data_IF_953845298025
#
_entry.id   IF_953845298025
#
_cell.length_a   1.000
_cell.length_b   1.000
_cell.length_c   1.000
_cell.angle_alpha   90.00
_cell.angle_beta   90.00
_cell.angle_gamma   90.00
#
_symmetry.space_group_name_H-M   'P 1'
#
loop_
_entity.id
_entity.type
_entity.pdbx_description
1 polymer ?
#
# COMPACT_ATOMS: atom_id res chain seq x y z
N UNK A 1 -8.71 -7.48 -30.66
CA UNK A 1 -7.57 -6.66 -30.15
C UNK A 1 -7.80 -5.92 -29.14
N UNK A 2 -7.38 -5.45 -28.12
CA UNK A 2 -7.48 -4.50 -27.27
C UNK A 2 -7.28 -2.78 -27.67
N UNK A 3 -7.83 -2.52 -27.03
CA UNK A 3 -8.06 -1.13 -27.16
C UNK A 3 -6.97 0.11 -27.48
N UNK A 4 -5.88 -0.25 -26.53
CA UNK A 4 -4.85 0.03 -26.19
C UNK A 4 -3.85 -0.04 -27.68
N UNK A 5 -3.75 -1.26 -28.20
CA UNK A 5 -3.49 -1.55 -29.63
C UNK A 5 -4.11 -0.50 -30.68
N UNK A 6 -5.12 -0.85 -30.62
CA UNK A 6 -6.13 0.14 -31.40
C UNK A 6 -6.09 1.83 -31.81
N UNK A 7 -5.61 2.26 -30.37
CA UNK A 7 -5.60 3.96 -29.77
C UNK A 7 -3.70 4.21 -30.49
N UNK A 8 -3.04 2.74 -30.23
CA UNK A 8 -1.64 3.01 -31.06
C UNK A 8 -1.75 2.80 -32.66
N UNK A 9 -2.20 2.08 -32.73
CA UNK A 9 -1.90 1.62 -34.02
C UNK A 9 -2.93 2.84 -35.02
N UNK A 10 -4.15 2.89 -34.89
CA UNK A 10 -4.94 3.82 -35.10
C UNK A 10 -5.50 5.11 -34.83
N UNK A 11 -4.84 6.14 -34.25
CA UNK A 11 -4.78 7.41 -33.87
C UNK A 11 -5.73 7.86 -34.56
N UNK A 12 -7.22 8.43 -33.63
CA UNK A 12 -7.97 9.15 -34.12
C UNK A 12 -9.04 8.32 -35.63
N UNK A 13 -8.92 7.11 -35.66
CA UNK A 13 -9.74 6.48 -36.45
C UNK A 13 -10.21 5.05 -36.54
N UNK A 14 -11.27 4.59 -36.65
CA UNK A 14 -12.03 3.40 -36.60
C UNK A 14 -11.10 1.95 -36.40
N UNK A 15 -10.56 1.63 -35.87
CA UNK A 15 -9.66 0.32 -36.12
C UNK A 15 -10.25 -1.14 -36.44
N UNK A 16 -11.61 -1.23 -36.82
CA UNK A 16 -12.29 -1.87 -36.95
C UNK A 16 -12.67 -2.04 -38.58
N UNK A 17 -12.12 -3.67 -39.44
CA UNK A 17 -12.48 -3.69 -40.66
C UNK A 17 -10.60 -3.33 -41.36
N UNK A 18 -9.72 -2.63 -40.20
CA UNK A 18 -8.54 -2.30 -40.93
C UNK A 18 -7.82 -4.25 -40.98
N UNK A 19 -6.66 -3.93 -41.54
CA UNK A 19 -6.04 -4.91 -41.90
C UNK A 19 -4.33 -4.82 -40.60
N UNK A 20 -4.06 -6.09 -40.62
CA UNK A 20 -3.20 -6.28 -38.99
C UNK A 20 -2.37 -7.26 -39.94
N UNK A 21 -0.83 -6.89 -39.48
CA UNK A 21 0.39 -8.05 -40.23
C UNK A 21 1.20 -8.49 -39.36
N UNK A 22 0.78 -9.62 -38.23
CA UNK A 22 1.95 -10.04 -37.42
C UNK A 22 3.32 -10.45 -38.23
N UNK A 23 4.52 -10.17 -38.00
CA UNK A 23 5.93 -10.73 -38.50
C UNK A 23 6.60 -11.60 -37.65
N UNK A 24 6.12 -11.83 -36.35
CA UNK A 24 7.09 -12.54 -35.94
C UNK A 24 7.07 -14.21 -35.06
N UNK A 25 6.12 -14.59 -35.93
CA UNK A 25 6.60 -15.79 -35.85
C UNK A 25 6.08 -16.98 -37.44
N UNK A 26 7.08 -16.59 -38.17
CA UNK A 26 7.16 -17.64 -39.62
C UNK A 26 6.72 -16.59 -40.75
N UNK A 27 6.19 -17.08 -41.53
CA UNK A 27 4.88 -16.53 -42.67
C UNK A 27 4.52 -15.15 -41.97
N UNK A 28 4.04 -14.06 -42.60
CA UNK A 28 3.63 -12.74 -42.27
C UNK A 28 1.81 -13.40 -41.99
N UNK A 29 1.41 -13.37 -41.00
CA UNK A 29 0.28 -13.82 -40.91
C UNK A 29 -0.55 -11.68 -40.78
N UNK A 30 -1.73 -12.09 -41.99
CA UNK A 30 -2.73 -11.02 -42.30
C UNK A 30 -4.02 -11.31 -41.64
N UNK A 31 -4.33 -10.52 -41.33
CA UNK A 31 -6.01 -10.40 -40.27
C UNK A 31 -6.87 -9.39 -40.82
N UNK A 32 -8.33 -9.12 -40.77
CA UNK A 32 -9.26 -8.08 -40.41
C UNK A 32 -9.34 -8.22 -38.73
N UNK A 33 -9.47 -6.93 -38.56
CA UNK A 33 -10.05 -6.17 -37.38
C UNK A 33 -11.74 -6.44 -37.30
N UNK A 34 -12.01 -7.57 -36.60
CA UNK A 34 -13.52 -7.89 -36.69
C UNK A 34 -13.73 -6.93 -34.86
N UNK A 35 -12.91 -7.34 -34.54
CA UNK A 35 -13.39 -6.57 -32.93
C UNK A 35 -12.57 -5.97 -32.11
N UNK A 36 -12.58 -4.91 -31.31
CA UNK A 36 -12.05 -4.57 -30.26
C UNK A 36 -12.70 -4.89 -28.92
N UNK A 37 -11.73 -4.80 -27.80
CA UNK A 37 -12.32 -5.56 -26.04
C UNK A 37 -11.19 -4.45 -25.73
N UNK A 38 -11.95 -4.10 -24.05
CA UNK A 38 -11.01 -3.93 -22.73
C UNK A 38 -9.52 -4.11 -22.95
N UNK A 39 -8.88 -3.14 -22.15
CA UNK A 39 -7.31 -3.55 -22.47
C UNK A 39 -7.16 -4.88 -21.24
N UNK A 40 -6.34 -5.70 -20.83
CA UNK A 40 -5.73 -6.68 -20.24
C UNK A 40 -4.51 -6.11 -19.97
N UNK A 41 -4.04 -6.32 -18.44
CA UNK A 41 -2.52 -6.15 -18.66
C UNK A 41 -1.89 -7.58 -17.49
N UNK A 42 -1.32 -8.14 -18.18
CA UNK A 42 -0.90 -9.15 -18.32
C UNK A 42 0.59 -9.83 -17.66
N UNK A 43 1.08 -8.33 -17.57
CA UNK A 43 2.81 -8.25 -17.02
C UNK A 43 2.90 -8.07 -15.27
N UNK A 44 1.95 -6.94 -15.58
CA UNK A 44 1.89 -6.15 -14.43
C UNK A 44 0.58 -4.95 -14.26
N UNK A 45 -0.13 -5.27 -13.11
CA UNK A 45 -1.30 -4.36 -13.01
C UNK A 45 -0.76 -3.01 -12.91
N UNK A 46 -0.01 -2.47 -12.63
CA UNK A 46 0.56 -1.39 -12.25
C UNK A 46 1.10 -0.48 -13.89
N UNK A 47 1.30 -1.67 -14.44
CA UNK A 47 2.19 -0.73 -16.05
C UNK A 47 0.95 -0.43 -16.92
N UNK A 48 1.00 0.57 -18.24
CA UNK A 48 0.44 0.76 -19.31
C UNK A 48 -0.28 -0.85 -20.00
N UNK A 49 -1.25 -1.11 -20.31
CA UNK A 49 -2.33 -2.04 -20.74
C UNK A 49 -0.88 -2.10 -22.15
N UNK A 50 -0.55 -3.34 -22.16
CA UNK A 50 0.33 -3.67 -23.20
C UNK A 50 -0.78 -3.56 -24.78
N UNK A 51 -0.26 -3.67 -26.02
CA UNK A 51 -0.85 -3.84 -27.04
C UNK A 51 -1.22 -5.32 -27.34
N UNK A 52 -2.44 -5.23 -27.07
CA UNK A 52 -2.82 -7.16 -27.13
C UNK A 52 -3.81 -7.10 -28.47
N UNK A 53 -3.08 -8.85 -29.44
CA UNK A 53 -4.05 -8.92 -29.99
C UNK A 53 -4.85 -10.62 -29.61
N UNK A 54 -6.30 -10.72 -30.16
CA UNK A 54 -6.36 -12.24 -29.39
C UNK A 54 -6.90 -12.30 -31.44
N UNK A 55 -6.19 -14.21 -31.54
CA UNK A 55 -6.71 -14.30 -32.73
C UNK A 55 -7.57 -15.87 -32.24
N UNK A 56 -8.65 -16.36 -33.48
CA UNK A 56 -9.22 -17.45 -32.90
C UNK A 56 -7.74 -18.51 -33.28
N UNK A 57 -8.00 -19.65 -32.29
CA UNK A 57 -7.36 -20.68 -31.76
C UNK A 57 -7.38 -21.08 -33.29
N UNK A 58 -8.39 -22.03 -34.14
CA UNK A 58 -8.21 -22.54 -35.03
C UNK A 58 -7.46 -21.78 -36.21
N UNK A 59 -7.38 -20.35 -36.52
CA UNK A 59 -6.40 -19.65 -37.80
C UNK A 59 -5.37 -19.39 -36.91
N UNK A 60 -4.51 -19.84 -35.68
CA UNK A 60 -3.44 -19.71 -35.67
C UNK A 60 -3.16 -20.74 -34.31
N UNK A 61 -3.38 -21.87 -34.23
CA UNK A 61 -3.00 -22.91 -33.39
C UNK A 61 -1.83 -23.39 -33.00
N UNK A 62 -1.19 -22.68 -31.84
CA UNK A 62 0.15 -23.06 -31.43
C UNK A 62 -0.13 -24.18 -30.25
N UNK A 63 1.38 -24.43 -30.64
CA UNK A 63 1.25 -25.89 -29.36
C UNK A 63 1.53 -25.78 -27.83
N UNK A 64 1.57 -24.74 -27.64
CA UNK A 64 1.76 -23.82 -26.29
C UNK A 64 0.78 -23.27 -25.85
N UNK A 65 -0.51 -23.50 -25.05
CA UNK A 65 -1.57 -22.93 -25.06
C UNK A 65 -1.96 -23.74 -23.80
N UNK A 66 -2.75 -22.64 -22.81
CA UNK A 66 -3.34 -22.63 -21.46
C UNK A 66 -5.22 -23.07 -21.66
N UNK A 67 -5.67 -23.74 -20.97
CA UNK A 67 -6.80 -23.66 -21.11
C UNK A 67 -7.86 -23.02 -19.86
N UNK A 68 -8.67 -22.15 -19.95
CA UNK A 68 -8.84 -21.44 -19.21
C UNK A 68 -10.62 -21.97 -19.03
N UNK A 69 -10.78 -22.51 -17.58
CA UNK A 69 -12.33 -23.22 -17.35
C UNK A 69 -12.85 -22.84 -16.33
N UNK A 70 -14.63 -21.62 -16.99
CA UNK A 70 -15.22 -20.89 -15.42
C UNK A 70 -15.93 -22.15 -15.47
N UNK A 71 -15.75 -22.08 -13.92
CA UNK A 71 -17.07 -23.49 -13.65
C UNK A 71 -17.19 -22.96 -11.95
N UNK A 72 -17.89 -23.46 -11.15
CA UNK A 72 -18.34 -23.46 -10.03
C UNK A 72 -17.77 -24.57 -9.13
N UNK A 73 -16.93 -25.69 -9.88
CA UNK A 73 -16.43 -27.29 -8.92
C UNK A 73 -15.49 -26.78 -8.44
N UNK A 74 -15.26 -27.27 -7.02
CA UNK A 74 -14.11 -27.14 -6.48
C UNK A 74 -12.87 -27.50 -7.42
N UNK A 75 -11.83 -27.06 -7.42
CA UNK A 75 -11.19 -27.20 -8.02
C UNK A 75 -10.25 -28.57 -7.73
N UNK A 76 -10.30 -29.73 -6.94
CA UNK A 76 -9.56 -31.05 -6.74
C UNK A 76 -10.45 -31.75 -8.32
N UNK A 77 -12.11 -31.33 -7.50
CA UNK A 77 -12.45 -31.94 -8.96
C UNK A 77 -12.84 -31.51 -10.37
N UNK A 78 -12.96 -30.65 -10.20
CA UNK A 78 -12.19 -30.04 -12.11
C UNK A 78 -11.17 -31.38 -12.84
N UNK A 79 -10.02 -30.94 -11.45
CA UNK A 79 -8.83 -31.31 -12.09
C UNK A 79 -8.98 -32.74 -12.02
N UNK A 80 -9.60 -33.63 -11.48
CA UNK A 80 -9.95 -34.89 -12.17
C UNK A 80 -11.00 -35.48 -13.26
N UNK A 81 -11.94 -34.37 -13.31
CA UNK A 81 -12.72 -34.46 -14.23
C UNK A 81 -11.88 -34.30 -15.63
N UNK A 82 -10.93 -33.15 -15.77
CA UNK A 82 -10.34 -32.18 -16.94
C UNK A 82 -9.41 -33.34 -17.41
N UNK A 83 -8.60 -34.32 -16.63
CA UNK A 83 -7.60 -34.84 -16.15
C UNK A 83 -8.31 -36.51 -16.81
N UNK A 84 -9.47 -36.79 -16.88
CA UNK A 84 -9.79 -37.93 -17.31
C UNK A 84 -10.18 -37.99 -18.79
N UNK A 85 -10.72 -36.75 -19.07
CA UNK A 85 -11.06 -36.35 -20.56
C UNK A 85 -9.32 -36.58 -21.38
N UNK A 86 -8.39 -35.73 -20.54
CA UNK A 86 -7.55 -35.58 -21.38
C UNK A 86 -6.72 -37.13 -21.57
N UNK A 87 -6.92 -37.51 -20.81
CA UNK A 87 -6.01 -39.20 -20.70
C UNK A 87 -6.89 -39.70 -21.54
N UNK A 88 -7.89 -39.90 -21.80
CA UNK A 88 -8.40 -40.87 -23.19
C UNK A 88 -8.00 -40.43 -24.48
N UNK A 89 -7.42 -38.80 -24.62
CA UNK A 89 -6.72 -38.66 -25.57
C UNK A 89 -5.52 -39.14 -25.97
N UNK A 90 -4.49 -38.11 -24.65
CA UNK A 90 -3.27 -38.78 -24.47
C UNK A 90 -3.36 -39.35 -23.12
N UNK A 91 -3.08 -40.35 -22.70
CA UNK A 91 -2.19 -40.98 -21.46
C UNK A 91 -1.00 -39.90 -21.20
N UNK A 92 -0.09 -39.80 -21.67
CA UNK A 92 1.05 -39.30 -21.38
C UNK A 92 1.29 -37.46 -21.29
N UNK A 93 -0.13 -37.05 -21.74
CA UNK A 93 0.06 -35.35 -21.34
C UNK A 93 0.04 -34.80 -19.89
N UNK A 94 1.20 -34.28 -18.95
CA UNK A 94 0.72 -33.54 -17.95
C UNK A 94 0.04 -32.72 -17.80
N UNK A 95 -0.68 -32.40 -17.05
CA UNK A 95 -1.56 -30.99 -16.28
C UNK A 95 -0.67 -30.30 -15.58
N UNK A 96 0.06 -29.51 -16.08
CA UNK A 96 1.10 -28.81 -15.40
C UNK A 96 0.43 -27.51 -14.97
N UNK A 97 0.74 -26.92 -14.31
CA UNK A 97 0.42 -25.69 -13.49
C UNK A 97 -1.13 -25.08 -13.33
N UNK A 98 -1.67 -25.83 -13.04
CA UNK A 98 -3.07 -26.24 -12.28
C UNK A 98 -3.33 -24.92 -11.49
N UNK A 99 -3.80 -24.17 -11.73
CA UNK A 99 -4.23 -22.62 -10.70
C UNK A 99 -5.61 -22.37 -11.06
N UNK A 100 -5.75 -21.82 -9.75
CA UNK A 100 -7.28 -20.70 -10.28
C UNK A 100 -6.86 -19.28 -10.23
N UNK A 101 -7.95 -18.71 -11.15
CA UNK A 101 -7.52 -16.73 -11.47
C UNK A 101 -7.31 -16.20 -10.19
N UNK A 102 -7.89 -16.80 -9.05
CA UNK A 102 -7.31 -16.17 -7.57
C UNK A 102 -6.00 -16.33 -7.31
N UNK A 103 -5.78 -17.25 -7.23
CA UNK A 103 -4.30 -17.39 -7.09
C UNK A 103 -3.12 -17.26 -7.93
N UNK A 104 -3.09 -17.04 -9.33
CA UNK A 104 -3.06 -16.27 -10.36
C UNK A 104 -2.44 -14.24 -9.84
N UNK A 105 -4.19 -13.80 -9.38
CA UNK A 105 -3.70 -13.01 -9.15
C UNK A 105 -3.00 -12.70 -7.66
N UNK A 106 -3.17 -13.39 -6.83
CA UNK A 106 -2.31 -13.21 -5.48
C UNK A 106 -1.25 -13.64 -5.98
N UNK A 107 -0.72 -14.51 -6.69
CA UNK A 107 1.44 -14.53 -6.96
C UNK A 107 1.41 -13.07 -7.61
N UNK A 108 0.46 -12.42 -8.19
CA UNK A 108 1.15 -10.82 -9.05
C UNK A 108 1.08 -9.82 -8.25
N UNK A 109 0.69 -9.83 -7.06
CA UNK A 109 0.94 -8.59 -5.93
C UNK A 109 1.52 -9.29 -4.93
N UNK A 110 2.06 -10.56 -4.65
CA UNK A 110 2.78 -11.12 -3.15
C UNK A 110 3.75 -10.20 -3.14
N UNK A 111 4.34 -10.18 -4.06
CA UNK A 111 6.07 -9.02 -3.86
C UNK A 111 5.48 -7.50 -3.08
N UNK A 112 4.66 -7.34 -3.78
CA UNK A 112 3.87 -5.65 -3.05
C UNK A 112 3.42 -5.63 -2.10
N UNK A 113 2.52 -7.06 -1.40
CA UNK A 113 2.11 -7.19 -0.14
C UNK A 113 3.05 -7.51 0.45
N UNK A 114 4.38 -7.96 0.75
CA UNK A 114 5.57 -8.16 0.98
C UNK A 114 6.02 -7.02 1.49
N UNK A 115 6.22 -5.97 0.70
CA UNK A 115 6.83 -4.98 0.69
C UNK A 115 6.12 -3.82 1.56
N UNK A 116 4.69 -3.84 1.60
CA UNK A 116 3.62 -2.87 2.23
C UNK A 116 3.49 -3.84 3.75
N UNK A 117 3.48 -4.84 4.21
CA UNK A 117 3.85 -5.05 5.49
C UNK A 117 5.17 -5.43 6.38
N UNK A 118 6.24 -4.87 5.61
CA UNK A 118 7.91 -4.57 6.15
C UNK A 118 7.18 -3.16 6.11
N UNK A 119 6.82 -2.46 5.48
CA UNK A 119 6.83 -0.40 5.45
C UNK A 119 5.97 -0.37 6.88
N UNK A 120 4.96 -1.25 6.89
CA UNK A 120 3.52 -1.02 7.82
C UNK A 120 4.02 -1.29 9.17
N UNK A 121 4.83 -2.64 9.48
CA UNK A 121 5.36 -3.29 10.60
C UNK A 121 7.05 -2.24 11.08
N UNK A 122 7.86 -1.21 10.54
CA UNK A 122 8.67 -0.27 10.41
C UNK A 122 7.62 0.71 10.78
N UNK A 123 6.82 1.13 10.12
CA UNK A 123 5.57 2.62 10.63
C UNK A 123 4.87 2.02 11.81
N UNK A 124 4.97 1.06 12.34
CA UNK A 124 4.53 0.96 13.90
C UNK A 124 5.64 0.99 14.53
N UNK A 125 6.58 0.40 14.29
CA UNK A 125 7.56 0.08 15.46
C UNK A 125 8.34 1.74 15.41
N UNK A 126 8.29 2.90 14.59
CA UNK A 126 8.68 4.02 14.14
C UNK A 126 7.87 4.99 15.28
N UNK A 127 6.45 4.52 15.43
CA UNK A 127 5.12 5.17 15.61
C UNK A 127 5.48 4.68 17.42
N UNK A 128 5.63 3.81 17.94
CA UNK A 128 5.97 3.34 19.45
C UNK A 128 7.15 4.06 20.32
N UNK A 129 8.54 3.94 18.99
CA UNK A 129 9.66 4.75 19.28
C UNK A 129 9.53 5.74 19.82
N UNK A 130 8.35 6.93 18.84
CA UNK A 130 8.09 7.91 19.14
C UNK A 130 7.39 8.61 20.28
N UNK A 131 6.36 7.12 20.45
CA UNK A 131 5.54 7.55 21.52
C UNK A 131 6.61 7.35 23.29
N UNK A 132 7.45 6.52 22.85
CA UNK A 132 8.26 6.22 24.24
C UNK A 132 9.38 7.13 24.13
N UNK A 133 9.71 8.25 23.60
CA UNK A 133 10.72 9.02 23.38
C UNK A 133 9.87 10.29 23.90
N UNK A 134 9.12 10.47 23.41
CA UNK A 134 7.79 12.23 23.50
C UNK A 134 7.55 11.56 25.33
N UNK A 135 6.78 10.72 25.47
CA UNK A 135 6.81 10.16 27.03
C UNK A 135 8.20 10.34 27.89
N UNK A 136 9.34 9.94 27.69
CA UNK A 136 10.45 9.95 28.76
C UNK A 136 10.82 11.72 28.57
N UNK A 137 10.97 12.38 27.48
CA UNK A 137 10.85 13.63 27.58
C UNK A 137 9.58 14.65 28.17
N UNK A 138 8.56 14.45 28.21
CA UNK A 138 8.09 15.03 28.91
C UNK A 138 7.72 14.31 30.26
N UNK A 139 8.38 13.36 30.54
CA UNK A 139 8.51 12.66 31.90
C UNK A 139 9.86 13.43 32.93
N UNK A 140 10.51 13.32 32.31
CA UNK A 140 11.91 14.34 32.80
C UNK A 140 11.33 16.09 32.90
N UNK A 141 10.80 16.44 32.00
CA UNK A 141 10.33 18.02 32.42
C UNK A 141 9.45 17.99 32.97
N UNK A 142 8.54 16.67 33.70
CA UNK A 142 7.60 16.65 34.77
C UNK A 142 8.29 17.01 36.00
N UNK A 143 9.21 15.93 35.98
CA UNK A 143 10.36 15.53 37.02
C UNK A 143 11.43 16.33 37.35
N UNK A 144 11.88 17.30 36.71
CA UNK A 144 12.85 18.58 37.15
C UNK A 144 11.67 19.80 37.12
N UNK A 145 10.57 20.11 36.78
CA UNK A 145 9.52 20.80 37.17
C UNK A 145 8.57 20.76 38.57
N UNK A 146 8.96 19.59 38.98
CA UNK A 146 7.70 19.31 40.43
C UNK A 146 7.52 20.39 41.24
N UNK A 147 8.89 20.59 41.92
CA UNK A 147 9.41 21.61 42.49
C UNK A 147 8.16 23.21 42.53
N UNK A 148 8.50 23.58 40.77
CA UNK A 148 7.43 24.68 40.97
C UNK A 148 5.89 24.84 40.67
N UNK A 149 5.65 23.36 40.14
CA UNK A 149 4.18 22.93 39.85
C UNK A 149 3.60 22.86 41.26
N UNK A 150 4.31 22.22 42.41
CA UNK A 150 4.22 21.87 43.79
C UNK A 150 3.64 23.21 44.77
N UNK A 151 4.56 24.31 44.38
CA UNK A 151 4.98 25.87 44.86
C UNK A 151 3.51 26.18 43.96
N UNK A 152 2.96 26.48 43.08
CA UNK A 152 1.94 26.81 42.40
C UNK A 152 0.90 26.32 42.52
N UNK A 153 0.71 25.04 42.71
CA UNK A 153 -0.52 24.35 43.46
C UNK A 153 -0.28 24.46 44.72
N UNK A 154 0.33 24.84 45.96
CA UNK A 154 0.36 25.63 47.18
C UNK A 154 -0.24 26.68 46.98
N UNK A 155 -0.06 27.43 45.98
CA UNK A 155 -0.41 28.99 45.92
C UNK A 155 -1.88 29.05 45.10
N UNK A 156 -2.48 27.65 45.20
CA UNK A 156 -3.59 28.23 44.30
C UNK A 156 -3.81 27.80 42.60
N UNK A 157 -3.20 27.99 42.56
CA UNK A 157 -2.87 27.13 40.80
C UNK A 157 -3.90 26.12 40.26
N UNK A 158 -4.21 26.51 39.16
CA UNK A 158 -5.37 25.44 38.72
C UNK A 158 -4.03 24.07 38.32
N UNK A 159 -4.49 22.84 38.51
CA UNK A 159 -3.99 21.30 37.53
C UNK A 159 -3.92 21.78 36.32
N UNK A 160 -5.42 22.27 36.05
CA UNK A 160 -5.39 22.30 34.57
C UNK A 160 -4.48 23.28 34.06
N UNK A 161 -3.98 24.13 34.31
CA UNK A 161 -2.81 25.27 33.84
C UNK A 161 -1.52 24.58 33.63
N UNK A 162 -1.07 23.44 34.57
CA UNK A 162 0.11 22.27 34.69
C UNK A 162 -0.47 21.68 33.67
N UNK A 163 -1.63 21.11 33.22
CA UNK A 163 -1.97 20.19 32.25
C UNK A 163 -1.71 20.50 31.20
N UNK A 164 -2.51 21.95 30.76
CA UNK A 164 -2.53 22.02 29.31
C UNK A 164 -1.02 22.97 29.06
N UNK A 165 -0.21 22.95 29.95
CA UNK A 165 1.67 23.26 29.85
C UNK A 165 2.05 22.15 28.65
N UNK A 166 2.45 21.10 29.67
CA UNK A 166 2.37 20.08 28.68
C UNK A 166 2.28 19.48 27.51
N UNK A 167 0.90 19.54 27.55
CA UNK A 167 -0.04 19.44 26.22
C UNK A 167 0.72 20.36 25.13
N UNK A 168 0.98 21.37 25.53
CA UNK A 168 0.98 22.56 24.73
C UNK A 168 2.49 22.57 24.34
N UNK A 169 3.49 21.97 24.78
CA UNK A 169 4.53 21.42 24.50
C UNK A 169 4.70 20.33 23.74
N UNK A 170 4.49 19.26 24.29
CA UNK A 170 3.88 18.04 23.46
C UNK A 170 3.49 18.30 22.32
N UNK A 171 2.07 19.09 22.01
CA UNK A 171 1.54 19.42 20.86
C UNK A 171 2.48 20.39 19.47
N UNK A 172 3.88 21.09 20.15
CA UNK A 172 4.63 22.02 19.56
C UNK A 172 5.62 21.26 18.58
N UNK A 173 6.04 20.32 19.48
CA UNK A 173 6.95 18.91 19.29
C UNK A 173 6.14 18.27 18.13
N UNK A 174 5.04 17.42 18.06
CA UNK A 174 4.56 17.15 17.40
C UNK A 174 4.59 17.60 16.25
N UNK A 175 3.72 18.80 16.21
CA UNK A 175 3.87 19.53 14.65
C UNK A 175 4.94 19.80 14.32
N UNK A 176 6.11 20.27 14.88
CA UNK A 176 7.33 20.26 14.54
C UNK A 176 7.71 18.93 13.63
N UNK A 177 7.34 17.43 14.27
CA UNK A 177 8.33 16.76 13.83
C UNK A 177 7.17 16.34 12.60
N UNK A 178 5.64 16.49 12.74
CA UNK A 178 5.09 16.41 11.44
C UNK A 178 5.47 17.06 10.16
N UNK A 179 5.97 18.21 10.46
CA UNK A 179 6.62 19.27 9.35
C UNK A 179 7.58 18.91 8.73
N UNK A 180 8.67 18.44 9.81
CA UNK A 180 9.47 17.89 9.14
C UNK A 180 9.76 16.36 8.76
N UNK A 181 9.05 15.36 9.08
CA UNK A 181 8.22 14.35 8.13
C UNK A 181 7.77 14.14 7.57
N UNK A 182 6.81 15.04 7.07
CA UNK A 182 6.21 15.45 5.80
C UNK A 182 7.33 16.17 4.65
N UNK A 183 8.03 16.80 4.98
CA UNK A 183 8.89 17.76 4.01
C UNK A 183 10.08 16.59 3.81
N UNK A 184 10.78 15.31 4.66
CA UNK A 184 11.62 14.50 4.33
C UNK A 184 10.75 13.42 3.29
N UNK A 185 9.41 12.93 3.69
CA UNK A 185 8.35 12.07 3.01
C UNK A 185 8.45 12.51 1.38
N UNK A 186 8.42 14.18 1.37
CA UNK A 186 8.05 14.39 -0.22
C UNK A 186 9.12 14.63 -0.85
N UNK A 187 10.46 14.93 -0.02
CA UNK A 187 11.93 14.79 -0.16
C UNK A 187 12.06 13.27 -1.09
N UNK A 188 12.24 12.16 -0.34
CA UNK A 188 12.73 11.10 -0.56
C UNK A 188 11.83 10.21 -2.08
N UNK A 189 10.38 10.64 -1.65
CA UNK A 189 9.48 10.57 -2.54
C UNK A 189 9.59 10.84 -4.01
N UNK A 190 10.18 12.32 -4.18
CA UNK A 190 10.64 12.47 -5.36
C UNK A 190 11.89 12.00 -5.82
N UNK A 191 13.07 11.72 -5.16
CA UNK A 191 14.05 10.77 -5.29
C UNK A 191 13.48 9.79 -5.98
N UNK A 192 12.61 9.06 -5.49
CA UNK A 192 12.42 7.50 -5.73
C UNK A 192 11.39 7.60 -7.14
N UNK A 193 10.15 8.65 -7.26
CA UNK A 193 10.04 8.91 -8.54
C UNK A 193 10.80 9.14 -10.38
N UNK A 194 11.91 9.25 -9.32
CA UNK A 194 12.92 9.25 -10.63
C UNK A 194 14.00 7.84 -10.82
N UNK A 195 13.33 6.77 -9.89
CA UNK A 195 13.65 5.27 -10.10
C UNK A 195 13.02 4.22 -10.38
N UNK A 196 11.39 4.68 -10.09
CA UNK A 196 10.01 3.90 -10.31
C UNK A 196 8.69 4.69 -10.69
N UNK A 197 8.28 4.24 -11.60
CA UNK A 197 7.36 4.74 -12.42
C UNK A 197 5.95 4.66 -11.29
N UNK A 198 5.58 5.85 -11.39
CA UNK A 198 3.82 5.67 -10.76
C UNK A 198 3.61 5.92 -9.62
N UNK A 199 5.04 6.56 -8.53
CA UNK A 199 4.78 6.67 -7.28
C UNK A 199 4.42 8.02 -7.00
N UNK A 200 2.94 8.49 -6.78
CA UNK A 200 2.18 9.88 -6.44
C UNK A 200 2.87 10.28 -5.51
N UNK A 201 4.04 10.57 -5.18
CA UNK A 201 4.90 11.14 -4.43
C UNK A 201 4.26 11.99 -2.96
N UNK A 202 2.78 12.81 -3.70
CA UNK A 202 2.08 13.88 -3.50
C UNK A 202 0.22 13.47 -2.66
N UNK A 203 0.25 12.22 -2.57
CA UNK A 203 -1.08 11.74 -2.26
C UNK A 203 -1.37 12.52 -0.44
N UNK A 204 -2.11 13.64 -1.19
CA UNK A 204 -2.58 14.72 0.45
C UNK A 204 -3.36 13.68 1.20
N UNK A 205 -4.16 12.61 0.64
CA UNK A 205 -5.00 11.77 1.66
C UNK A 205 -3.97 10.96 2.35
N UNK A 206 -2.78 10.34 1.78
CA UNK A 206 -1.91 9.50 2.79
C UNK A 206 -1.04 10.42 3.64
N UNK A 207 -0.92 11.39 3.08
CA UNK A 207 0.09 12.51 4.59
C UNK A 207 -0.91 12.95 5.73
N UNK A 208 -2.13 13.20 5.02
CA UNK A 208 -2.94 13.83 6.59
C UNK A 208 -3.24 12.66 7.42
N UNK A 209 -3.25 11.55 6.45
CA UNK A 209 -3.63 10.17 7.26
C UNK A 209 -2.43 10.19 8.60
N UNK A 210 -1.53 9.76 8.09
CA UNK A 210 -0.05 10.04 8.66
C UNK A 210 -0.11 10.63 9.72
N UNK A 211 -0.04 11.94 9.55
CA UNK A 211 0.03 13.12 10.70
C UNK A 211 -1.30 13.03 11.41
N UNK A 212 -2.31 12.43 11.22
CA UNK A 212 -3.77 12.63 12.35
C UNK A 212 -3.04 11.04 13.16
N UNK A 213 -2.65 10.51 12.52
CA UNK A 213 -2.13 8.76 12.83
C UNK A 213 -1.12 9.38 13.95
N UNK A 214 -0.10 9.81 13.33
CA UNK A 214 1.33 10.57 14.33
C UNK A 214 0.53 11.81 15.55
N UNK A 215 -0.10 12.28 15.33
CA UNK A 215 -0.97 12.84 15.98
C UNK A 215 -1.77 12.44 17.32
N UNK A 216 -2.57 11.26 17.35
CA UNK A 216 -3.54 10.42 18.02
C UNK A 216 -2.30 10.33 18.77
N UNK A 217 -1.38 9.24 18.55
CA UNK A 217 -0.47 8.28 19.14
C UNK A 217 0.49 9.47 19.91
N UNK A 218 0.31 10.57 19.89
CA UNK A 218 1.54 11.67 20.38
C UNK A 218 0.25 12.31 21.55
N UNK A 219 -0.74 12.59 21.06
CA UNK A 219 -2.01 12.70 22.60
C UNK A 219 -1.97 11.50 23.41
N UNK A 220 -2.10 10.50 23.07
CA UNK A 220 -2.42 9.47 24.04
C UNK A 220 -1.34 8.73 24.93
N UNK A 221 0.33 9.26 24.22
CA UNK A 221 1.51 9.52 24.75
C UNK A 221 1.51 10.32 25.66
N UNK A 222 1.46 11.69 25.54
CA UNK A 222 1.55 12.45 26.21
C UNK A 222 0.21 12.82 27.16
N UNK A 223 -0.79 12.07 27.16
CA UNK A 223 -2.23 12.18 28.15
C UNK A 223 -1.51 11.77 29.66
N UNK A 224 -0.47 10.98 29.93
CA UNK A 224 -0.11 10.24 30.90
C UNK A 224 0.81 11.00 32.14
N UNK A 225 1.71 11.84 31.61
CA UNK A 225 2.37 12.53 31.88
C UNK A 225 1.91 13.74 32.42
N UNK A 226 0.98 14.63 31.54
CA UNK A 226 0.36 15.42 31.49
C UNK A 226 -0.87 15.24 32.72
N UNK A 227 -1.74 13.95 32.78
CA UNK A 227 -2.26 13.61 34.08
C UNK A 227 -1.53 14.30 35.58
N UNK A 228 -0.14 13.38 35.42
CA UNK A 228 0.55 12.99 36.46
C UNK A 228 1.21 14.45 36.99
N UNK A 229 1.27 15.30 36.30
CA UNK A 229 1.91 16.44 36.17
C UNK A 229 0.79 17.25 37.45
N UNK A 230 -0.25 16.96 36.60
CA UNK A 230 -1.72 17.40 37.05
C UNK A 230 -2.59 17.11 38.80
N UNK A 231 -1.64 15.58 39.06
CA UNK A 231 -1.95 15.34 40.29
C UNK A 231 -0.97 14.71 41.53
N UNK A 232 0.17 16.18 41.24
CA UNK A 232 1.12 16.38 41.93
C UNK A 232 0.43 16.84 43.15
N UNK A 233 0.33 16.64 44.32
CA UNK A 233 0.03 16.58 45.64
C UNK A 233 1.46 17.62 46.39
N UNK A 234 0.93 19.28 46.41
CA UNK A 234 2.04 19.92 46.84
C UNK A 234 2.80 19.41 48.42
N UNK A 235 1.87 18.83 49.46
CA UNK A 235 1.73 18.42 50.61
C UNK A 235 2.69 17.49 50.99
N UNK A 236 2.43 16.45 50.10
CA UNK A 236 3.98 15.44 50.08
C UNK A 236 5.38 15.49 49.36
N UNK A 237 5.27 16.48 48.20
CA UNK A 237 6.13 17.25 48.13
C UNK A 237 7.56 18.01 48.72
N UNK A 238 6.76 18.84 49.70
CA UNK A 238 7.02 19.32 50.75
C UNK A 238 7.39 18.57 52.35
N UNK A 239 7.20 17.62 52.25
CA UNK A 239 7.57 16.45 53.36
C UNK A 239 8.74 16.11 53.26
N UNK A 240 9.05 15.45 51.69
CA UNK A 240 10.34 14.23 51.59
C UNK A 240 11.67 15.49 52.16
N UNK A 241 11.59 16.58 52.88
CA UNK A 241 12.73 17.41 53.91
C UNK A 241 12.60 17.38 55.24
#
# INVERSE_FOLDING_TARGET
>A
MSEAFARAAWPGKAALGQRVTMKDWGDPLGGVVVGVVGDVRPANLAAPPEPTVYWHFLQFPSSFNTAVVRTDLPLPALVRAVQAEVWKIDPGQPLARVRTLEAVLADSIAKERLVTILFAAFGIAAILLAAIGLYGVLANLVGERTREIAIRGALGASPLAAMRLVLFRAGRLTLAGVAAGCAAALAAGQGMAAVLYEVQPRDPAMLTAAAVGVGAVAALASYWPARRAASVDPMTVLREE
#
